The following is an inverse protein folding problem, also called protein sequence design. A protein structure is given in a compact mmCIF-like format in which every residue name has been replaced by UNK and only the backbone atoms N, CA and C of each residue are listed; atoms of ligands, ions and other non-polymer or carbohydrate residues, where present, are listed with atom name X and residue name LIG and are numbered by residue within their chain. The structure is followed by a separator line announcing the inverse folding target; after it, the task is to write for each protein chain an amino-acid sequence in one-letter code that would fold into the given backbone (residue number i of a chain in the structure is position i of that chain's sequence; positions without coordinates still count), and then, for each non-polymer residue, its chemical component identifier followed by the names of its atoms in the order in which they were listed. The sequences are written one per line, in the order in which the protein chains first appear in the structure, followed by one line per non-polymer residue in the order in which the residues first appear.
data_IF_430875798185
#
_entry.id   IF_430875798185
#
_cell.length_a   1.000
_cell.length_b   1.000
_cell.length_c   1.000
_cell.angle_alpha   90.00
_cell.angle_beta   90.00
_cell.angle_gamma   90.00
#
_symmetry.space_group_name_H-M   'P 1'
#
loop_
_entity.id
_entity.type
_entity.pdbx_description
1 polymer ?
#
# COMPACT_ATOMS: atom_id res chain seq x y z
N UNK A 1 14.38 16.69 5.17
CA UNK A 1 12.99 16.34 4.21
C UNK A 1 13.33 15.19 3.36
N UNK A 2 12.30 14.10 3.73
CA UNK A 2 12.27 12.52 3.43
C UNK A 2 11.65 12.72 2.01
N UNK A 3 12.42 12.44 0.90
CA UNK A 3 11.80 12.70 -0.61
C UNK A 3 10.65 11.64 -0.50
N UNK A 4 9.28 11.92 0.02
CA UNK A 4 8.18 11.22 -0.40
C UNK A 4 8.93 10.76 -2.16
N UNK A 5 9.45 9.93 -2.15
CA UNK A 5 9.74 9.31 -4.19
C UNK A 5 8.75 9.01 -4.57
N UNK A 6 9.09 9.68 -5.99
CA UNK A 6 7.99 9.42 -6.67
C UNK A 6 8.50 8.15 -7.20
N UNK A 7 7.45 7.03 -6.27
CA UNK A 7 7.69 5.68 -6.75
C UNK A 7 6.55 5.37 -7.00
N UNK A 8 5.88 5.50 -9.02
CA UNK A 8 4.80 4.90 -9.30
C UNK A 8 4.67 3.73 -9.00
N UNK A 9 3.63 3.05 -8.78
CA UNK A 9 3.47 1.66 -8.90
C UNK A 9 2.00 1.63 -9.92
N UNK A 10 2.15 0.94 -10.98
CA UNK A 10 1.54 0.43 -11.49
C UNK A 10 0.18 -0.60 -10.91
N UNK A 11 -0.82 0.09 -10.94
CA UNK A 11 -2.10 -1.08 -10.44
C UNK A 11 -3.14 -1.27 -11.72
N UNK A 12 -3.42 -2.67 -11.90
CA UNK A 12 -4.58 -2.50 -12.49
C UNK A 12 -5.45 -1.77 -12.31
N UNK A 13 -6.20 -1.77 -13.95
CA UNK A 13 -7.33 -1.14 -14.07
C UNK A 13 -8.42 -1.04 -12.76
N UNK A 14 -9.28 -2.28 -12.81
CA UNK A 14 -9.86 -2.58 -12.23
C UNK A 14 -9.96 -2.42 -10.57
N UNK A 15 -8.76 -2.20 -9.76
CA UNK A 15 -8.41 -1.93 -8.76
C UNK A 15 -8.65 -0.54 -8.65
N UNK A 16 -7.85 0.40 -9.84
CA UNK A 16 -7.37 1.70 -9.64
C UNK A 16 -9.11 2.49 -9.61
N UNK A 17 -10.14 1.98 -10.27
CA UNK A 17 -11.35 2.55 -10.85
C UNK A 17 -11.77 2.27 -9.18
N UNK A 18 -12.18 0.96 -8.69
CA UNK A 18 -12.68 0.87 -7.90
C UNK A 18 -11.97 1.66 -6.10
N UNK A 19 -10.52 2.18 -6.11
CA UNK A 19 -9.97 2.68 -5.07
C UNK A 19 -10.48 3.96 -5.58
N UNK A 20 -11.18 4.95 -6.81
CA UNK A 20 -10.93 5.98 -7.29
C UNK A 20 -12.10 6.27 -6.55
N UNK A 21 -13.30 5.27 -6.79
CA UNK A 21 -14.79 5.69 -6.46
C UNK A 21 -14.71 5.21 -4.66
N UNK A 22 -14.29 4.59 -4.20
CA UNK A 22 -14.25 4.71 -2.84
C UNK A 22 -13.82 6.52 -2.16
N UNK A 23 -12.82 6.79 -2.78
CA UNK A 23 -12.24 8.20 -2.11
C UNK A 23 -13.07 9.12 -2.83
N UNK A 24 -14.19 9.42 -3.81
CA UNK A 24 -14.89 9.96 -4.24
C UNK A 24 -16.08 10.24 -3.51
N UNK A 25 -16.54 8.80 -3.00
CA UNK A 25 -17.59 8.85 -2.23
C UNK A 25 -17.60 9.08 -0.95
N UNK A 26 -16.50 8.06 -0.11
CA UNK A 26 -16.06 8.60 1.24
C UNK A 26 -15.28 10.17 1.58
N UNK A 27 -14.65 10.03 0.55
CA UNK A 27 -13.47 11.39 1.08
C UNK A 27 -14.08 12.49 0.52
N UNK A 28 -15.23 12.87 -0.22
CA UNK A 28 -15.74 13.58 -1.00
C UNK A 28 -14.42 15.04 -1.44
N UNK A 29 -13.82 14.36 -2.36
CA UNK A 29 -13.07 15.01 -3.12
C UNK A 29 -11.85 15.56 -1.90
N UNK A 30 -12.03 15.38 -0.28
CA UNK A 30 -11.03 16.03 0.07
C UNK A 30 -9.67 14.94 0.72
N UNK A 31 -9.44 13.59 0.07
CA UNK A 31 -8.17 13.01 0.45
C UNK A 31 -7.82 12.72 -1.02
N UNK A 32 -6.88 12.70 -1.43
CA UNK A 32 -6.33 11.68 -2.83
C UNK A 32 -6.25 10.50 -2.64
N UNK A 33 -6.18 9.74 -3.83
CA UNK A 33 -6.25 8.48 -4.07
C UNK A 33 -4.99 7.80 -3.29
N UNK A 34 -3.66 8.48 -3.46
CA UNK A 34 -2.29 7.69 -2.70
C UNK A 34 -2.50 7.79 -1.33
N UNK A 35 -2.89 8.83 -0.74
CA UNK A 35 -3.50 8.72 0.82
C UNK A 35 -4.30 7.28 0.98
N UNK A 36 -5.16 7.44 0.58
CA UNK A 36 -6.25 6.25 0.66
C UNK A 36 -5.23 4.74 0.40
N UNK A 37 -4.07 4.92 -0.52
CA UNK A 37 -3.71 3.91 -0.59
C UNK A 37 -2.60 3.29 0.45
N UNK A 38 -1.85 4.57 0.95
CA UNK A 38 -1.18 4.45 2.29
C UNK A 38 -1.74 3.97 3.33
N UNK A 39 -2.84 4.56 3.44
CA UNK A 39 -3.61 3.72 4.57
C UNK A 39 -4.11 2.48 4.46
N UNK A 40 -4.47 1.95 3.08
CA UNK A 40 -4.70 0.28 3.17
C UNK A 40 -3.08 -0.22 3.60
N UNK A 41 -1.67 0.23 3.00
CA UNK A 41 -0.90 -0.26 3.01
C UNK A 41 -0.56 -0.60 4.45
N UNK A 42 -0.67 1.06 5.71
CA UNK A 42 -0.56 0.89 7.10
C UNK A 42 -0.82 -0.53 7.22
N UNK A 43 -2.38 -0.74 7.60
CA UNK A 43 -3.37 -0.99 7.60
C UNK A 43 -2.92 -2.75 7.23
N UNK A 44 -2.02 -3.27 5.73
CA UNK A 44 -1.57 -4.00 5.71
C UNK A 44 -0.81 -4.87 6.60
N UNK A 45 0.16 -3.74 6.67
CA UNK A 45 1.48 -3.77 7.43
C UNK A 45 1.55 -4.48 9.14
N UNK A 46 0.44 -3.92 9.70
CA UNK A 46 -0.22 -3.72 10.85
C UNK A 46 -0.65 -5.11 10.85
N UNK A 47 -1.47 -5.72 10.04
CA UNK A 47 -2.46 -7.08 9.80
C UNK A 47 -2.05 -7.86 9.59
N UNK A 48 -0.55 -8.02 9.18
CA UNK A 48 0.30 -9.11 8.84
C UNK A 48 1.70 -8.76 8.30
N UNK A 49 2.18 -8.06 9.75
CA UNK A 49 3.37 -7.70 10.27
C UNK A 49 4.31 -9.30 10.17
N UNK A 50 3.88 -10.07 11.22
CA UNK A 50 4.17 -10.87 11.75
C UNK A 50 4.48 -12.34 10.80
N UNK A 51 3.38 -12.25 9.85
CA UNK A 51 3.53 -12.93 8.85
C UNK A 51 4.57 -12.91 7.81
N UNK A 52 4.70 -11.81 7.60
CA UNK A 52 5.47 -11.12 6.32
C UNK A 52 6.84 -11.26 6.86
N UNK A 53 6.74 -10.90 8.14
CA UNK A 53 8.21 -10.95 8.76
C UNK A 53 8.90 -12.44 8.88
N UNK A 54 8.13 -13.47 9.16
CA UNK A 54 8.28 -14.85 8.97
C UNK A 54 8.29 -15.20 8.04
N UNK A 55 7.97 -15.06 6.70
CA UNK A 55 8.02 -15.16 5.47
C UNK A 55 9.57 -14.76 4.74
N UNK A 56 9.32 -13.48 5.12
CA UNK A 56 11.09 -12.94 4.63
C UNK A 56 11.85 -13.76 5.35
N UNK A 57 12.13 -13.71 6.69
CA UNK A 57 12.86 -14.20 7.71
C UNK A 57 13.12 -16.08 6.83
N UNK A 58 12.14 -16.60 6.44
CA UNK A 58 12.57 -18.13 5.88
C UNK A 58 13.39 -18.20 4.70
N UNK A 59 12.55 -16.76 4.34
CA UNK A 59 12.89 -17.08 2.22
C UNK A 59 14.28 -16.28 2.29
N UNK A 60 14.94 -15.58 3.10
CA UNK A 60 16.24 -14.55 3.27
C UNK A 60 17.23 -15.65 3.77
N UNK A 61 17.37 -16.98 2.68
CA UNK A 61 18.48 -17.80 3.30
C UNK A 61 20.24 -16.80 3.35
N UNK A 62 20.54 -16.55 4.19
CA UNK A 62 22.14 -16.31 4.23
C UNK A 62 22.73 -17.18 3.49
N UNK A 63 23.51 -16.71 2.51
CA UNK A 63 24.18 -17.17 1.51
C UNK A 63 25.67 -17.87 1.84
N UNK A 64 25.74 -18.00 3.11
CA UNK A 64 26.74 -18.30 4.06
C UNK A 64 26.35 -19.20 5.30
#
# INVERSE_FOLDING_TARGET
MTKRGDKSIYIRQEYHERLSRIVQVIGKDAIPLYAYLDNILEHHFEMFEKAITDDFNEKFKPIF
#
